data_IF_338390864706
#
_entry.id   IF_338390864706
#
_cell.length_a   1.000
_cell.length_b   1.000
_cell.length_c   1.000
_cell.angle_alpha   90.00
_cell.angle_beta   90.00
_cell.angle_gamma   90.00
#
_symmetry.space_group_name_H-M   'P 1'
#
loop_
_entity.id
_entity.type
_entity.pdbx_description
1 polymer ?
#
# COMPACT_ATOMS: atom_id res chain seq x y z
N UNK A 1 -8.40 -4.09 -33.39
CA UNK A 1 -7.80 -3.22 -33.80
C UNK A 1 -6.31 -3.32 -34.33
N UNK A 2 -5.22 -3.36 -33.35
CA UNK A 2 -3.55 -3.94 -33.81
C UNK A 2 -3.99 -5.14 -34.75
N UNK A 3 -4.43 -6.02 -34.43
CA UNK A 3 -4.26 -7.63 -35.21
C UNK A 3 -5.24 -7.41 -36.33
N UNK A 4 -6.09 -6.35 -37.20
CA UNK A 4 -6.19 -6.28 -38.49
C UNK A 4 -5.45 -5.50 -39.13
N UNK A 5 -4.62 -4.41 -38.41
CA UNK A 5 -3.55 -4.31 -38.87
C UNK A 5 -2.50 -3.95 -39.61
N UNK A 6 -2.07 -5.76 -38.72
CA UNK A 6 -1.27 -6.40 -39.03
C UNK A 6 -1.60 -7.31 -39.96
N UNK A 7 -2.49 -7.81 -40.04
CA UNK A 7 -2.94 -8.68 -41.59
C UNK A 7 -3.11 -7.80 -42.88
N UNK A 8 -3.83 -6.75 -42.51
CA UNK A 8 -3.43 -6.13 -43.64
C UNK A 8 -1.97 -5.83 -43.77
N UNK A 9 -1.05 -5.60 -43.30
CA UNK A 9 0.22 -5.66 -44.01
C UNK A 9 0.88 -6.95 -43.81
N UNK A 10 0.49 -7.79 -43.56
CA UNK A 10 0.52 -9.49 -44.02
C UNK A 10 -0.26 -9.89 -44.99
N UNK A 11 -0.94 -8.89 -46.02
CA UNK A 11 -1.53 -8.87 -47.47
C UNK A 11 -2.90 -9.72 -47.38
N UNK A 12 -3.26 -10.06 -45.64
CA UNK A 12 -4.47 -11.00 -45.97
C UNK A 12 -5.81 -9.89 -45.89
N UNK A 13 -5.63 -8.88 -45.52
CA UNK A 13 -6.87 -7.63 -45.92
C UNK A 13 -6.28 -6.70 -46.70
N UNK A 14 -7.32 -6.40 -47.39
CA UNK A 14 -7.04 -4.86 -48.55
C UNK A 14 -7.42 -3.81 -47.38
N UNK A 15 -6.75 -2.75 -48.02
CA UNK A 15 -6.92 -1.56 -47.28
C UNK A 15 -8.08 -0.99 -47.23
N UNK A 16 -9.24 -1.25 -48.03
CA UNK A 16 -10.38 -1.45 -47.94
C UNK A 16 -11.24 -2.23 -46.89
N UNK A 17 -11.19 -3.46 -46.60
CA UNK A 17 -11.37 -4.33 -45.63
C UNK A 17 -11.19 -4.39 -43.97
N UNK A 18 -9.42 -3.51 -44.08
CA UNK A 18 -9.07 -2.95 -43.23
C UNK A 18 -9.91 -1.47 -42.19
N UNK A 19 -10.20 -1.07 -43.17
CA UNK A 19 -10.75 0.32 -42.76
C UNK A 19 -12.60 0.14 -42.21
N UNK A 20 -13.03 -1.02 -42.61
CA UNK A 20 -14.40 -1.62 -42.32
C UNK A 20 -14.18 -2.18 -41.47
N UNK A 21 -13.30 -2.80 -40.72
CA UNK A 21 -12.81 -3.44 -40.19
C UNK A 21 -12.79 -2.56 -38.79
N UNK A 22 -12.32 -1.58 -38.88
CA UNK A 22 -11.22 -0.27 -37.92
C UNK A 22 -12.69 0.69 -37.57
N UNK A 23 -13.54 0.87 -38.71
CA UNK A 23 -14.78 1.32 -38.34
C UNK A 23 -15.73 1.04 -37.28
N UNK A 24 -15.87 -0.82 -37.93
CA UNK A 24 -16.86 -1.42 -37.06
C UNK A 24 -16.50 -1.60 -35.88
N UNK A 25 -15.02 -1.50 -35.72
CA UNK A 25 -14.45 -2.17 -33.88
C UNK A 25 -14.68 -0.76 -33.13
N UNK A 26 -14.68 0.27 -33.79
CA UNK A 26 -14.53 1.83 -33.19
C UNK A 26 -15.86 2.16 -32.70
N UNK A 27 -17.09 1.70 -33.61
CA UNK A 27 -18.69 1.49 -33.40
C UNK A 27 -18.96 0.44 -31.83
N UNK A 28 -18.56 -0.21 -32.11
CA UNK A 28 -18.66 -1.54 -30.86
C UNK A 28 -18.09 -0.96 -29.73
N UNK A 29 -16.38 -0.26 -29.66
CA UNK A 29 -15.70 0.05 -28.73
C UNK A 29 -16.81 1.42 -27.74
N UNK A 30 -17.66 2.30 -28.89
CA UNK A 30 -18.54 3.37 -28.50
C UNK A 30 -19.99 3.00 -27.60
N UNK A 31 -20.72 1.66 -28.44
CA UNK A 31 -21.59 0.97 -27.74
C UNK A 31 -21.22 0.41 -26.22
N UNK A 32 -19.80 0.03 -26.12
CA UNK A 32 -19.65 -0.29 -24.46
C UNK A 32 -19.52 0.75 -23.76
N UNK A 33 -18.82 1.57 -24.71
CA UNK A 33 -18.26 2.97 -23.87
C UNK A 33 -19.64 3.89 -22.95
N UNK A 34 -21.17 3.64 -24.07
CA UNK A 34 -22.07 4.50 -23.65
C UNK A 34 -22.75 3.32 -23.25
N UNK A 35 -22.49 2.17 -22.45
CA UNK A 35 -23.40 1.69 -22.04
C UNK A 35 -24.63 0.75 -22.72
N UNK A 36 -24.70 1.07 -24.42
CA UNK A 36 -25.70 0.46 -25.19
C UNK A 36 -25.38 -0.54 -25.89
N UNK A 37 -24.33 -1.04 -25.53
CA UNK A 37 -24.09 -2.74 -26.24
C UNK A 37 -24.96 -3.76 -25.32
N UNK A 38 -25.41 -4.47 -26.36
CA UNK A 38 -26.46 -5.61 -26.14
C UNK A 38 -25.73 -6.84 -26.19
N UNK A 39 -25.68 -7.79 -25.14
CA UNK A 39 -25.39 -8.85 -24.76
C UNK A 39 -26.36 -9.69 -25.13
N UNK A 40 -26.24 -10.93 -25.79
CA UNK A 40 -26.75 -11.99 -26.08
C UNK A 40 -27.06 -12.95 -25.31
N UNK A 41 -27.91 -14.13 -24.94
CA UNK A 41 -28.14 -15.18 -24.33
C UNK A 41 -26.74 -16.25 -25.92
N UNK A 42 -26.77 -16.04 -26.58
CA UNK A 42 -25.71 -16.89 -27.45
C UNK A 42 -24.12 -16.47 -27.09
N UNK A 43 -24.17 -15.38 -26.77
CA UNK A 43 -22.89 -14.85 -26.17
C UNK A 43 -22.31 -15.72 -25.11
N UNK A 44 -20.96 -16.93 -25.59
CA UNK A 44 -20.48 -17.62 -24.14
C UNK A 44 -19.33 -16.15 -23.46
N UNK A 45 -19.12 -15.35 -24.06
CA UNK A 45 -17.93 -14.72 -24.00
C UNK A 45 -17.60 -13.28 -24.29
N UNK A 46 -16.99 -12.56 -23.68
CA UNK A 46 -16.93 -10.92 -24.38
C UNK A 46 -15.89 -11.18 -25.84
N UNK A 47 -15.26 -12.26 -26.48
CA UNK A 47 -15.20 -12.03 -27.27
C UNK A 47 -15.89 -12.51 -28.50
N UNK A 48 -17.05 -13.32 -28.20
CA UNK A 48 -18.36 -14.03 -29.15
C UNK A 48 -19.04 -12.75 -29.56
N UNK A 49 -19.03 -12.00 -28.03
CA UNK A 49 -20.16 -10.84 -28.31
C UNK A 49 -19.66 -10.26 -29.25
N UNK A 50 -18.24 -9.80 -28.92
CA UNK A 50 -17.84 -8.43 -29.95
C UNK A 50 -17.88 -8.62 -31.69
N UNK A 51 -17.25 -10.01 -31.44
CA UNK A 51 -17.38 -11.17 -32.79
C UNK A 51 -18.73 -11.01 -33.60
N UNK A 52 -19.60 -11.55 -33.08
CA UNK A 52 -21.06 -11.50 -33.35
C UNK A 52 -21.05 -10.04 -33.93
N UNK A 53 -21.02 -8.65 -32.88
CA UNK A 53 -21.94 -7.68 -33.18
C UNK A 53 -20.84 -6.86 -34.09
N UNK A 54 -19.13 -7.48 -34.53
CA UNK A 54 -18.66 -6.84 -35.53
C UNK A 54 -19.12 -7.18 -36.95
N UNK A 55 -19.59 -8.59 -37.20
CA UNK A 55 -20.55 -9.41 -37.96
C UNK A 55 -21.48 -9.07 -38.28
N UNK A 56 -22.41 -8.54 -36.90
CA UNK A 56 -23.74 -7.66 -37.46
C UNK A 56 -23.71 -6.32 -37.99
N UNK A 57 -22.84 -5.56 -37.98
CA UNK A 57 -21.81 -4.38 -38.73
C UNK A 57 -21.20 -4.03 -40.15
N UNK A 58 -20.50 -5.23 -40.13
CA UNK A 58 -20.17 -5.40 -41.57
C UNK A 58 -19.95 -6.78 -42.29
N UNK A 59 -21.11 -7.40 -42.14
CA UNK A 59 -21.06 -8.89 -42.20
C UNK A 59 -19.87 -9.89 -42.27
N UNK A 60 -20.10 -10.85 -43.62
CA UNK A 60 -18.62 -11.72 -43.50
C UNK A 60 -17.25 -11.22 -43.15
N UNK A 61 -16.80 -10.39 -43.92
CA UNK A 61 -15.68 -9.46 -43.57
C UNK A 61 -15.07 -9.80 -42.23
N UNK A 62 -16.05 -9.48 -40.90
CA UNK A 62 -15.81 -9.72 -39.87
C UNK A 62 -14.62 -11.01 -39.60
N UNK A 63 -15.36 -12.28 -40.03
CA UNK A 63 -14.79 -13.64 -40.04
C UNK A 63 -13.26 -13.33 -40.27
N UNK A 64 -12.88 -12.23 -41.54
CA UNK A 64 -11.39 -12.61 -41.57
C UNK A 64 -10.14 -12.09 -40.87
N UNK A 65 -10.76 -11.68 -39.24
CA UNK A 65 -9.78 -11.19 -38.50
C UNK A 65 -9.56 -12.59 -37.17
N UNK A 66 -10.45 -13.30 -38.34
CA UNK A 66 -9.44 -14.67 -37.27
C UNK A 66 -8.59 -15.53 -37.55
N UNK A 67 -7.78 -15.17 -38.97
CA UNK A 67 -6.95 -15.59 -39.57
C UNK A 67 -5.51 -15.64 -38.94
N UNK A 68 -5.06 -16.81 -38.70
CA UNK A 68 -3.53 -16.93 -37.68
C UNK A 68 -4.01 -16.65 -36.65
N UNK A 69 -5.43 -16.07 -36.07
CA UNK A 69 -5.41 -15.77 -34.15
C UNK A 69 -5.76 -16.86 -33.54
N UNK A 70 -5.27 -17.51 -32.37
CA UNK A 70 -5.82 -18.43 -31.52
C UNK A 70 -7.27 -17.49 -30.26
N UNK A 71 -7.71 -18.15 -29.84
CA UNK A 71 -8.15 -17.90 -28.63
C UNK A 71 -7.33 -17.75 -27.44
N UNK A 72 -6.33 -18.86 -27.40
CA UNK A 72 -5.33 -18.64 -26.69
C UNK A 72 -4.24 -17.59 -26.06
N UNK A 73 -3.98 -17.08 -26.93
CA UNK A 73 -3.40 -15.73 -27.24
C UNK A 73 -3.85 -14.44 -27.08
N UNK A 74 -4.97 -14.70 -27.86
CA UNK A 74 -5.74 -13.49 -27.22
C UNK A 74 -6.32 -13.05 -26.05
N UNK A 75 -7.16 -14.06 -25.46
CA UNK A 75 -7.44 -13.97 -23.81
C UNK A 75 -6.22 -13.66 -23.07
N UNK A 76 -5.06 -13.99 -23.45
CA UNK A 76 -4.07 -13.66 -22.30
C UNK A 76 -3.29 -11.99 -22.45
N UNK A 77 -3.22 -11.84 -23.88
CA UNK A 77 -3.28 -10.28 -24.33
C UNK A 77 -4.08 -9.48 -23.89
N UNK A 78 -5.79 -9.79 -23.50
CA UNK A 78 -6.73 -8.52 -23.38
C UNK A 78 -6.71 -8.48 -21.46
N UNK A 79 -6.02 -10.17 -20.65
CA UNK A 79 -6.01 -9.68 -19.75
C UNK A 79 -4.86 -8.90 -19.44
N UNK A 80 -3.79 -9.25 -19.78
CA UNK A 80 -2.31 -7.91 -19.81
C UNK A 80 -2.62 -6.99 -19.58
N UNK A 81 -3.62 -6.49 -20.72
CA UNK A 81 -3.74 -4.90 -21.04
C UNK A 81 -4.76 -4.88 -20.48
N UNK A 82 -5.57 -5.24 -19.42
CA UNK A 82 -6.52 -5.09 -19.08
C UNK A 82 -5.77 -4.78 -17.03
N UNK A 83 -5.01 -5.92 -17.00
CA UNK A 83 -4.15 -5.75 -15.83
C UNK A 83 -3.16 -4.16 -15.97
N UNK A 84 -2.34 -3.98 -17.32
CA UNK A 84 -1.88 -3.00 -17.21
C UNK A 84 -2.17 -1.59 -16.92
N UNK A 85 -3.56 -1.65 -17.47
CA UNK A 85 -4.09 -0.19 -17.08
C UNK A 85 -4.95 -0.08 -15.30
N UNK A 86 -5.47 -1.11 -14.84
CA UNK A 86 -5.32 -1.56 -13.58
C UNK A 86 -4.39 -0.97 -12.33
N UNK A 87 -3.23 -1.61 -13.02
CA UNK A 87 -1.89 -1.59 -12.01
C UNK A 87 -1.41 0.00 -11.86
N UNK A 88 -1.71 0.95 -13.26
CA UNK A 88 -1.52 1.98 -12.85
C UNK A 88 -2.75 3.10 -12.37
N UNK A 89 -3.96 2.46 -12.18
CA UNK A 89 -4.82 2.78 -11.17
C UNK A 89 -4.75 2.61 -9.79
N UNK A 90 -4.63 1.33 -9.58
CA UNK A 90 -3.92 1.10 -8.23
C UNK A 90 -2.36 1.94 -7.54
N UNK A 91 -1.57 2.05 -8.98
CA UNK A 91 -0.28 2.24 -8.65
C UNK A 91 -0.50 4.35 -7.96
N UNK A 92 -1.29 5.15 -8.47
CA UNK A 92 -2.09 6.50 -8.30
C UNK A 92 -2.62 6.16 -6.67
N UNK A 93 -3.47 5.20 -6.63
CA UNK A 93 -4.38 5.20 -5.20
C UNK A 93 -3.33 4.92 -4.01
N UNK A 94 -2.16 4.37 -4.36
CA UNK A 94 -1.37 3.80 -3.76
C UNK A 94 0.14 4.64 -3.34
N UNK A 95 0.01 5.61 -4.48
CA UNK A 95 0.71 7.07 -4.48
C UNK A 95 0.05 7.82 -3.31
N UNK A 96 -1.08 8.19 -3.78
CA UNK A 96 -1.84 8.62 -2.69
C UNK A 96 -1.86 8.56 -1.15
N UNK A 97 -2.10 7.44 -0.84
CA UNK A 97 -2.10 6.77 0.21
C UNK A 97 -0.89 7.12 1.24
N UNK A 98 0.53 6.76 0.33
CA UNK A 98 1.60 7.39 0.92
C UNK A 98 2.24 8.59 0.79
N UNK A 99 1.52 9.38 0.14
CA UNK A 99 1.49 11.07 0.07
C UNK A 99 0.74 11.30 1.40
N UNK A 100 -0.39 11.01 1.63
CA UNK A 100 -1.29 11.20 2.72
C UNK A 100 -0.32 11.32 4.01
N UNK A 101 0.06 9.67 3.90
CA UNK A 101 0.85 9.50 5.10
C UNK A 101 1.91 10.30 5.50
N UNK A 102 2.55 10.64 4.68
CA UNK A 102 3.98 11.47 5.03
C UNK A 102 3.30 12.77 4.92
N UNK A 103 2.52 13.72 4.37
CA UNK A 103 1.64 14.89 5.21
C UNK A 103 1.33 15.11 6.62
N UNK A 104 0.49 13.84 6.60
CA UNK A 104 0.14 13.73 7.90
C UNK A 104 1.22 13.72 9.02
N UNK A 105 2.48 12.82 8.83
CA UNK A 105 3.56 12.90 9.15
C UNK A 105 4.40 14.58 9.75
N UNK A 106 4.17 15.09 8.60
CA UNK A 106 4.40 16.56 8.50
C UNK A 106 3.56 17.43 9.27
N UNK A 107 2.49 17.41 9.56
CA UNK A 107 1.01 18.34 10.36
C UNK A 107 0.79 18.02 11.44
N UNK A 108 1.05 18.43 13.16
CA UNK A 108 0.04 18.59 13.47
C UNK A 108 -1.13 19.50 14.03
N UNK A 109 -2.07 18.55 13.60
CA UNK A 109 -3.55 19.57 14.10
C UNK A 109 -4.58 18.00 14.88
N UNK A 110 -5.39 19.10 15.89
CA UNK A 110 -6.76 18.37 16.30
C UNK A 110 -7.74 19.01 16.10
N UNK A 111 -9.35 18.07 16.17
CA UNK A 111 -10.21 18.63 16.13
C UNK A 111 -11.81 17.72 17.00
N UNK A 112 -12.39 18.16 17.50
CA UNK A 112 -13.65 17.73 18.77
C UNK A 112 -14.49 16.36 18.19
N UNK A 113 -14.76 15.63 19.12
CA UNK A 113 -15.50 14.82 19.24
C UNK A 113 -16.90 14.62 19.32
N UNK A 114 -17.28 13.45 18.75
CA UNK A 114 -18.29 12.30 19.42
C UNK A 114 -17.75 10.82 19.77
N UNK A 115 -18.23 10.51 21.20
CA UNK A 115 -17.28 9.62 22.01
C UNK A 115 -17.48 8.34 21.52
N UNK A 116 -18.51 8.25 20.84
CA UNK A 116 -17.97 6.32 20.22
C UNK A 116 -17.95 5.70 18.56
N UNK A 117 -17.04 5.56 18.44
CA UNK A 117 -17.22 5.71 17.04
C UNK A 117 -16.19 4.12 16.74
N UNK A 118 -17.32 3.56 15.75
CA UNK A 118 -16.69 1.78 15.53
C UNK A 118 -15.62 2.18 14.28
N UNK A 119 -14.61 1.31 14.27
CA UNK A 119 -13.60 1.47 13.28
C UNK A 119 -13.70 0.34 12.09
N UNK A 120 -15.09 0.54 11.52
CA UNK A 120 -15.40 -0.36 10.58
C UNK A 120 -14.50 -0.63 8.91
N UNK A 121 -14.23 1.08 8.84
CA UNK A 121 -13.61 1.22 7.86
C UNK A 121 -12.47 0.32 7.73
N UNK A 122 -11.61 -0.22 8.70
CA UNK A 122 -10.07 -0.27 9.22
C UNK A 122 -10.38 -2.11 9.27
N UNK A 123 -11.86 -2.20 10.16
CA UNK A 123 -11.95 -3.62 9.72
C UNK A 123 -12.33 -4.27 8.64
N UNK A 124 -13.03 -3.83 7.69
CA UNK A 124 -13.40 -4.43 6.44
C UNK A 124 -11.62 -3.89 5.48
N UNK A 125 -10.81 -3.39 5.80
CA UNK A 125 -9.08 -3.17 5.38
C UNK A 125 -8.66 -4.68 5.68
N UNK A 126 -9.11 -4.92 7.11
CA UNK A 126 -7.85 -5.84 7.78
C UNK A 126 -8.76 -7.00 7.14
N UNK A 127 -10.15 -7.32 7.07
CA UNK A 127 -10.88 -8.73 6.15
C UNK A 127 -10.49 -8.80 4.62
N UNK A 128 -9.95 -7.75 4.30
CA UNK A 128 -9.52 -8.04 2.83
C UNK A 128 -8.44 -8.57 2.79
N UNK A 129 -7.28 -8.47 3.49
CA UNK A 129 -6.34 -9.28 3.30
C UNK A 129 -6.67 -10.66 3.55
N UNK A 130 -7.39 -11.68 4.09
CA UNK A 130 -8.07 -13.20 3.71
C UNK A 130 -8.60 -13.44 2.42
N UNK A 131 -9.33 -12.11 1.96
CA UNK A 131 -9.89 -11.91 0.54
C UNK A 131 -8.70 -12.19 -0.55
N UNK A 132 -8.09 -11.06 -0.57
CA UNK A 132 -6.68 -11.22 -1.48
C UNK A 132 -5.83 -12.53 -1.46
N UNK A 133 -5.22 -12.67 -0.07
CA UNK A 133 -5.26 -13.97 -0.14
C UNK A 133 -5.39 -15.23 -0.06
N UNK A 134 -7.28 -15.69 -0.12
CA UNK A 134 -7.59 -16.45 -0.72
C UNK A 134 -7.36 -16.64 -2.48
N UNK A 135 -7.21 -15.55 -3.10
CA UNK A 135 -7.28 -15.38 -4.54
C UNK A 135 -5.64 -15.51 -5.19
N UNK A 136 -4.80 -15.24 -4.19
CA UNK A 136 -3.28 -15.87 -4.44
C UNK A 136 -3.39 -17.07 -4.21
N UNK A 137 -3.96 -17.81 -3.07
CA UNK A 137 -3.96 -19.91 -2.59
C UNK A 137 -4.38 -20.25 -4.36
N UNK A 138 -5.79 -19.82 -4.43
CA UNK A 138 -6.50 -20.56 -5.63
C UNK A 138 -5.78 -20.58 -6.74
N UNK A 139 -4.90 -19.20 -7.61
CA UNK A 139 -4.46 -19.28 -8.75
C UNK A 139 -3.38 -20.72 -8.59
N UNK A 140 -2.62 -20.18 -7.23
CA UNK A 140 -1.21 -21.12 -7.15
C UNK A 140 -1.92 -22.68 -7.32
N UNK A 141 -2.71 -22.97 -6.53
CA UNK A 141 -3.16 -24.30 -6.59
C UNK A 141 -3.83 -24.57 -8.16
N UNK A 142 -4.74 -23.94 -9.09
CA UNK A 142 -5.23 -23.83 -10.54
C UNK A 142 -3.68 -24.29 -11.52
N UNK A 143 -2.60 -23.77 -11.24
CA UNK A 143 -1.51 -23.43 -12.11
C UNK A 143 -0.88 -24.90 -11.44
N UNK A 144 -0.38 -25.39 -9.66
CA UNK A 144 0.06 -26.64 -9.02
C UNK A 144 0.28 -27.96 -10.44
N UNK A 145 0.66 -28.11 -10.88
CA UNK A 145 1.09 -29.52 -11.87
C UNK A 145 0.42 -29.79 -13.13
N UNK A 146 0.23 -28.69 -13.78
CA UNK A 146 -0.52 -28.93 -14.90
C UNK A 146 0.34 -29.07 -15.87
N UNK A 147 0.28 -30.14 -17.10
CA UNK A 147 0.73 -30.48 -18.01
C UNK A 147 0.87 -28.86 -19.17
N UNK A 148 1.74 -28.65 -19.82
CA UNK A 148 1.79 -27.80 -21.66
C UNK A 148 0.65 -28.64 -22.39
N UNK A 149 0.05 -27.66 -22.88
CA UNK A 149 -0.07 -25.73 -23.50
C UNK A 149 -0.95 -25.28 -22.35
N UNK A 150 -2.04 -25.12 -23.44
CA UNK A 150 -3.66 -24.30 -22.58
C UNK A 150 -4.24 -25.59 -22.01
N UNK A 151 -4.75 -25.18 -21.03
CA UNK A 151 -5.89 -26.29 -20.56
C UNK A 151 -7.01 -25.25 -19.88
N UNK A 152 -8.26 -25.46 -19.85
CA UNK A 152 -9.81 -24.95 -19.33
C UNK A 152 -9.24 -24.52 -18.27
N UNK A 153 -8.69 -24.73 -17.28
CA UNK A 153 -8.43 -24.62 -15.82
C UNK A 153 -7.72 -23.43 -15.87
N UNK A 154 -7.07 -22.69 -17.10
CA UNK A 154 -6.37 -21.56 -16.79
C UNK A 154 -7.48 -20.55 -16.94
N UNK A 155 -9.04 -20.53 -17.29
CA UNK A 155 -10.11 -19.42 -17.26
C UNK A 155 -10.02 -18.90 -15.84
N UNK A 156 -9.95 -19.88 -14.78
CA UNK A 156 -10.20 -18.93 -13.67
C UNK A 156 -8.87 -17.57 -12.77
N UNK A 157 -8.17 -17.16 -14.01
CA UNK A 157 -7.27 -16.07 -13.69
C UNK A 157 -8.04 -15.34 -13.94
N UNK A 158 -9.21 -14.80 -14.03
CA UNK A 158 -10.01 -13.61 -14.41
C UNK A 158 -10.56 -13.24 -12.91
N UNK A 159 -11.42 -14.00 -12.43
CA UNK A 159 -12.14 -13.78 -11.44
C UNK A 159 -11.83 -14.02 -10.39
N UNK A 160 -9.89 -14.09 -10.07
CA UNK A 160 -8.99 -13.48 -9.39
C UNK A 160 -8.33 -12.63 -9.51
N UNK A 161 -8.27 -11.82 -10.67
CA UNK A 161 -7.55 -10.70 -11.12
C UNK A 161 -8.48 -9.53 -10.79
N UNK A 162 -10.03 -9.76 -11.32
CA UNK A 162 -11.18 -8.64 -11.21
C UNK A 162 -11.30 -8.75 -9.75
N UNK A 163 -11.51 -9.28 -8.73
CA UNK A 163 -11.83 -9.03 -7.60
C UNK A 163 -10.47 -8.85 -6.92
N UNK A 164 -9.35 -8.72 -7.17
CA UNK A 164 -8.51 -7.78 -6.27
C UNK A 164 -7.99 -6.68 -7.28
N UNK A 165 -8.02 -6.63 -7.81
CA UNK A 165 -8.10 -5.08 -8.80
C UNK A 165 -9.27 -4.47 -8.27
N UNK A 166 -10.54 -4.77 -7.88
CA UNK A 166 -11.62 -3.51 -7.78
C UNK A 166 -11.31 -3.79 -6.03
N UNK A 167 -10.92 -4.95 -5.27
CA UNK A 167 -10.57 -4.80 -4.16
C UNK A 167 -9.48 -3.89 -3.03
N UNK A 168 -8.56 -3.86 -3.85
CA UNK A 168 -6.87 -2.87 -4.06
C UNK A 168 -7.71 -1.12 -4.05
N UNK A 169 -8.59 -0.88 -5.38
CA UNK A 169 -9.14 -0.24 -5.78
C UNK A 169 -9.78 0.83 -4.46
N UNK A 170 -10.23 0.44 -4.05
CA UNK A 170 -11.30 0.42 -2.88
C UNK A 170 -10.52 0.22 -1.47
N UNK A 171 -10.07 -0.15 -1.36
CA UNK A 171 -9.29 -0.46 0.23
C UNK A 171 -8.48 0.84 0.21
N UNK A 172 -7.30 1.09 -0.80
CA UNK A 172 -6.31 1.96 -0.97
C UNK A 172 -7.14 3.81 -0.46
N UNK A 173 -8.33 3.79 -1.16
CA UNK A 173 -8.72 5.30 -1.27
C UNK A 173 -10.12 5.10 0.12
N UNK A 174 -10.38 4.04 0.87
CA UNK A 174 -10.85 4.13 2.12
C UNK A 174 -9.77 4.18 2.87
N UNK A 175 -8.49 3.46 2.79
CA UNK A 175 -7.30 4.07 3.96
C UNK A 175 -7.12 5.28 3.71
N UNK A 176 -7.13 5.92 2.47
CA UNK A 176 -6.73 7.17 2.29
C UNK A 176 -7.23 8.05 2.96
N UNK A 177 -8.92 7.73 2.92
CA UNK A 177 -9.70 8.91 3.70
C UNK A 177 -9.43 8.41 4.90
N UNK A 178 -9.62 7.29 6.13
CA UNK A 178 -9.11 7.46 7.13
C UNK A 178 -7.62 8.23 7.70
N UNK A 179 -6.67 7.94 6.88
CA UNK A 179 -5.24 8.50 7.27
C UNK A 179 -5.72 10.02 7.26
N UNK A 180 -6.40 10.31 6.15
CA UNK A 180 -6.81 11.96 5.84
C UNK A 180 -7.30 12.60 6.92
N UNK A 181 -8.26 11.47 7.63
CA UNK A 181 -9.46 12.28 8.49
C UNK A 181 -9.21 11.99 9.91
N UNK A 182 -8.06 11.48 9.97
CA UNK A 182 -8.24 10.77 11.69
C UNK A 182 -7.88 12.34 12.18
N UNK A 183 -8.08 12.33 13.72
CA UNK A 183 -7.93 12.79 14.64
C UNK A 183 -6.99 12.25 15.81
N UNK A 184 -6.23 13.13 16.29
CA UNK A 184 -5.16 12.59 17.40
C UNK A 184 -5.67 12.99 18.16
N UNK A 185 -5.29 13.06 19.59
CA UNK A 185 -5.68 13.32 20.87
C UNK A 185 -3.71 13.41 21.83
N UNK A 186 -3.46 14.65 21.35
CA UNK A 186 -1.70 14.92 21.30
C UNK A 186 -2.00 14.66 23.18
N UNK A 187 -2.49 15.45 23.80
CA UNK A 187 -2.71 14.82 25.33
C UNK A 187 -3.03 13.93 25.68
N UNK A 188 -3.38 12.72 25.23
CA UNK A 188 -3.71 11.30 25.35
C UNK A 188 -2.57 10.55 25.26
N UNK A 189 -1.66 11.09 24.49
CA UNK A 189 -0.07 10.84 23.56
C UNK A 189 0.60 10.85 24.40
N UNK A 190 0.62 12.72 24.95
CA UNK A 190 1.60 12.80 26.09
C UNK A 190 1.43 12.32 26.99
N UNK A 191 0.25 12.08 27.57
CA UNK A 191 -0.14 11.45 28.50
C UNK A 191 0.28 9.96 29.13
N UNK A 192 0.40 9.21 27.78
CA UNK A 192 1.06 8.15 28.21
C UNK A 192 2.33 8.44 28.31
N UNK A 193 3.14 8.81 27.79
CA UNK A 193 4.24 8.81 28.33
C UNK A 193 4.66 8.95 29.82
N UNK A 194 5.57 7.73 30.42
CA UNK A 194 6.01 7.57 31.68
C UNK A 194 7.23 7.31 32.31
N UNK A 195 7.99 8.09 33.56
CA UNK A 195 8.88 8.19 33.33
C UNK A 195 9.54 7.08 33.22
N UNK A 196 8.66 5.80 34.19
CA UNK A 196 9.31 4.58 33.68
C UNK A 196 9.95 4.45 32.55
N UNK A 197 9.45 4.65 31.37
CA UNK A 197 9.99 4.88 29.83
C UNK A 197 11.54 5.42 29.94
N UNK A 198 11.82 6.40 30.72
CA UNK A 198 13.34 7.27 30.24
C UNK A 198 14.53 6.12 31.21
N UNK A 199 13.91 4.70 32.17
CA UNK A 199 15.02 4.11 32.33
C UNK A 199 16.02 3.39 31.40
N UNK A 200 16.02 3.44 30.27
CA UNK A 200 16.71 3.16 29.50
C UNK A 200 17.81 4.31 28.74
N UNK A 201 16.73 5.33 28.55
CA UNK A 201 18.15 6.54 28.76
C UNK A 201 18.67 7.03 29.64
N UNK A 202 18.67 6.88 30.94
CA UNK A 202 19.02 7.02 32.35
C UNK A 202 20.52 5.82 32.09
N UNK A 203 20.51 4.63 31.81
CA UNK A 203 21.78 3.68 31.65
C UNK A 203 22.53 4.67 30.25
N UNK A 204 21.68 4.84 29.29
CA UNK A 204 22.40 5.39 28.13
C UNK A 204 23.50 6.98 28.02
N UNK A 205 22.84 7.44 29.36
CA UNK A 205 23.74 8.60 30.45
C UNK A 205 24.84 8.29 31.06
N UNK A 206 24.71 7.14 31.29
CA UNK A 206 25.85 6.41 32.41
C UNK A 206 26.97 6.14 30.72
N UNK A 207 26.62 5.27 30.14
CA UNK A 207 26.92 4.71 28.62
C UNK A 207 28.18 5.70 28.09
N UNK A 208 27.55 7.37 28.25
CA UNK A 208 28.18 8.09 27.19
C UNK A 208 29.08 8.72 28.32
N UNK A 209 29.07 8.36 29.54
CA UNK A 209 30.03 8.95 30.80
C UNK A 209 30.54 7.75 30.86
N UNK A 210 30.99 6.80 30.05
CA UNK A 210 32.21 5.83 30.09
C UNK A 210 32.01 4.59 30.71
N UNK A 211 30.90 4.89 31.36
CA UNK A 211 30.40 3.50 32.20
C UNK A 211 30.25 2.13 31.23
N UNK A 212 30.87 0.88 31.66
CA UNK A 212 30.65 -0.20 30.51
C UNK A 212 29.01 -0.74 30.69
N UNK A 213 28.52 -0.75 29.73
CA UNK A 213 27.06 -0.71 29.20
C UNK A 213 26.29 -2.21 30.59
N UNK A 214 26.70 -3.49 30.68
CA UNK A 214 26.49 -3.72 32.17
C UNK A 214 25.68 -3.10 33.59
N UNK A 215 27.32 -1.93 34.17
CA UNK A 215 26.86 -1.56 34.97
C UNK A 215 26.36 -0.42 34.95
N UNK A 216 26.10 0.27 33.87
CA UNK A 216 25.14 1.12 33.24
C UNK A 216 23.68 1.06 33.42
N UNK A 217 23.38 0.01 33.10
CA UNK A 217 21.71 -0.68 33.40
C UNK A 217 21.38 -1.57 34.59
N UNK A 218 22.77 -1.72 35.31
CA UNK A 218 22.77 -2.13 36.44
C UNK A 218 22.09 -1.02 37.53
N UNK A 219 23.11 0.07 37.41
CA UNK A 219 22.48 1.45 38.15
C UNK A 219 21.26 1.83 37.35
N UNK A 220 20.84 1.71 36.30
CA UNK A 220 19.42 2.25 35.94
C UNK A 220 18.46 1.46 37.01
N UNK A 221 18.47 0.28 36.76
CA UNK A 221 18.07 -0.81 38.24
C UNK A 221 17.63 -0.56 38.78
N UNK A 222 18.87 0.29 39.10
CA UNK A 222 18.89 0.27 41.04
C UNK A 222 18.35 1.50 41.46
N UNK A 223 18.14 2.36 40.63
CA UNK A 223 17.11 3.85 41.01
C UNK A 223 16.09 3.71 40.39
N UNK A 224 15.60 2.67 38.95
CA UNK A 224 14.07 2.15 39.49
C UNK A 224 13.84 1.56 40.91
N UNK A 225 14.35 0.42 41.36
CA UNK A 225 14.28 0.06 42.28
C UNK A 225 13.91 1.15 43.90
N UNK A 226 15.10 2.11 43.83
CA UNK A 226 15.24 3.25 44.60
C UNK A 226 14.00 3.79 44.96
N UNK A 227 13.22 4.26 43.55
CA UNK A 227 12.38 5.29 43.27
C UNK A 227 11.33 4.76 43.87
N UNK A 228 11.18 3.05 43.54
CA UNK A 228 9.75 2.38 43.83
C UNK A 228 10.14 2.56 45.41
N UNK A 229 10.66 1.73 46.34
CA UNK A 229 10.97 1.59 47.48
C UNK A 229 10.76 3.20 48.49
N UNK A 230 11.21 4.32 47.54
CA UNK A 230 10.83 5.45 48.02
C UNK A 230 9.21 6.23 47.72
N UNK A 231 8.29 5.16 47.31
CA UNK A 231 6.88 5.39 46.24
C UNK A 231 7.20 7.15 45.76
N UNK A 232 7.93 7.07 44.37
CA UNK A 232 8.02 8.20 44.20
C UNK A 232 8.47 7.42 42.51
N UNK A 233 8.55 8.20 41.40
CA UNK A 233 9.07 8.26 40.06
C UNK A 233 10.51 8.61 40.29
N UNK A 234 11.61 7.74 39.16
CA UNK A 234 12.66 7.95 38.92
C UNK A 234 13.15 9.76 38.74
N UNK A 235 12.29 10.33 37.79
CA UNK A 235 12.76 11.12 37.66
C UNK A 235 12.50 12.39 38.95
N UNK A 236 11.93 11.69 39.89
CA UNK A 236 11.89 12.88 41.54
C UNK A 236 13.14 12.10 42.46
N UNK A 237 13.95 11.10 42.20
CA UNK A 237 15.10 10.78 42.46
C UNK A 237 15.83 11.99 42.77
N UNK A 238 16.21 12.68 43.86
CA UNK A 238 17.44 13.45 44.02
C UNK A 238 18.83 13.41 43.54
N UNK A 239 19.63 13.80 43.27
CA UNK A 239 20.96 14.41 42.69
C UNK A 239 21.84 13.36 43.76
N UNK A 240 21.64 13.15 44.96
CA UNK A 240 22.37 12.43 46.18
C UNK A 240 22.08 11.54 45.94
N UNK A 241 20.30 10.90 45.67
CA UNK A 241 20.01 9.80 45.43
C UNK A 241 20.78 8.95 44.37
N UNK A 242 20.67 9.65 43.39
CA UNK A 242 21.35 9.06 42.23
C UNK A 242 22.70 9.02 42.40
N UNK A 243 23.73 9.85 43.10
CA UNK A 243 24.95 9.66 43.20
C UNK A 243 25.32 8.53 44.44
N UNK A 244 24.41 8.28 45.36
CA UNK A 244 24.59 7.06 46.33
C UNK A 244 24.94 5.51 45.57
N UNK A 245 23.71 5.40 44.04
CA UNK A 245 24.22 4.53 43.28
C UNK A 245 25.29 4.62 42.50
N UNK A 246 25.35 5.99 42.18
CA UNK A 246 26.42 5.85 40.96
C UNK A 246 27.51 6.86 40.73
N UNK A 247 28.29 7.17 41.82
CA UNK A 247 29.35 8.98 41.42
C UNK A 247 29.38 9.36 40.22
N UNK A 248 29.23 8.70 38.93
CA UNK A 248 29.29 9.24 37.61
C UNK A 248 27.71 10.26 37.30
N UNK A 249 26.92 10.03 37.84
CA UNK A 249 25.61 11.24 37.87
C UNK A 249 25.65 12.14 38.10
N UNK A 250 25.72 13.26 37.71
CA UNK A 250 25.73 14.59 37.83
C UNK A 250 24.55 15.40 37.48
N UNK A 251 24.58 17.13 38.18
CA UNK A 251 23.16 17.57 37.68
C UNK A 251 22.51 17.59 36.17
N UNK A 252 23.23 17.62 35.39
CA UNK A 252 23.31 17.27 33.85
C UNK A 252 22.23 16.27 33.87
N UNK A 253 22.18 15.40 34.80
CA UNK A 253 21.16 14.01 34.79
C UNK A 253 19.80 14.36 34.46
N UNK A 254 19.27 15.78 35.05
CA UNK A 254 17.58 15.90 34.84
C UNK A 254 17.52 16.37 33.30
N UNK A 255 18.08 16.65 32.38
CA UNK A 255 17.90 16.78 31.28
C UNK A 255 17.38 14.97 30.74
N UNK A 256 17.60 14.22 31.81
CA UNK A 256 17.29 12.52 30.51
C UNK A 256 15.59 12.80 30.97
N UNK A 257 14.74 13.68 31.64
CA UNK A 257 13.78 13.35 32.21
C UNK A 257 13.09 14.12 31.42
N UNK A 258 12.88 14.19 30.34
CA UNK A 258 12.19 15.19 29.09
C UNK A 258 12.20 14.09 28.29
N UNK A 259 11.11 14.21 27.60
CA UNK A 259 10.59 13.30 26.49
C UNK A 259 11.35 13.58 25.09
N UNK A 260 11.71 15.22 24.84
CA UNK A 260 11.84 15.44 24.04
C UNK A 260 13.62 15.37 23.58
N UNK A 261 14.03 15.39 24.85
CA UNK A 261 15.31 14.99 24.73
C UNK A 261 15.51 13.26 24.45
N UNK A 262 14.72 12.52 25.32
CA UNK A 262 14.40 11.11 25.07
C UNK A 262 14.65 10.99 23.20
N UNK A 263 13.32 11.36 22.42
CA UNK A 263 13.91 11.04 21.12
C UNK A 263 14.82 11.80 20.03
N UNK A 264 15.16 12.76 20.49
CA UNK A 264 16.18 13.45 20.00
C UNK A 264 17.83 13.03 19.92
N UNK A 265 17.68 11.57 20.82
CA UNK A 265 18.52 10.60 20.92
C UNK A 265 18.88 10.03 19.66
N UNK A 266 17.84 9.61 18.66
CA UNK A 266 17.91 8.88 17.79
C UNK A 266 18.48 9.65 16.52
N UNK A 267 19.15 10.06 16.67
CA UNK A 267 20.01 11.19 15.12
C UNK A 267 20.58 9.96 14.22
N UNK A 268 20.85 8.82 14.27
CA UNK A 268 21.29 7.70 13.16
C UNK A 268 19.80 7.48 12.28
N UNK A 269 20.69 7.53 11.02
CA UNK A 269 19.44 6.98 10.20
C UNK A 269 18.35 6.48 10.31
N UNK A 270 17.16 6.80 10.11
CA UNK A 270 16.23 5.81 10.36
C UNK A 270 15.66 5.89 11.58
N UNK A 271 16.09 6.42 12.61
CA UNK A 271 15.82 7.11 14.53
C UNK A 271 14.82 8.03 14.49
N UNK A 272 14.10 8.16 15.22
CA UNK A 272 13.20 9.01 15.94
C UNK A 272 13.17 10.21 15.93
N UNK A 273 14.54 10.76 16.12
CA UNK A 273 14.69 12.88 16.11
C UNK A 273 13.93 13.20 15.32
N UNK A 274 14.16 14.46 15.03
CA UNK A 274 13.59 15.57 14.16
C UNK A 274 14.19 15.24 12.98
N UNK A 275 15.89 15.45 12.67
CA UNK A 275 16.30 15.34 11.60
C UNK A 275 16.43 14.24 10.94
N UNK A 276 16.21 13.11 11.75
CA UNK A 276 16.14 11.64 11.32
C UNK A 276 14.57 11.63 10.44
N UNK A 277 13.58 11.90 11.15
CA UNK A 277 12.20 12.29 10.52
C UNK A 277 12.24 13.15 9.41
N UNK A 278 13.17 14.34 9.30
CA UNK A 278 12.70 15.00 8.35
C UNK A 278 13.77 14.70 7.28
N UNK A 279 14.45 13.89 7.49
CA UNK A 279 15.26 12.95 6.56
C UNK A 279 14.15 12.22 5.77
N UNK A 280 14.15 11.51 6.74
CA UNK A 280 13.15 10.22 5.82
C UNK A 280 11.60 11.02 5.29
N UNK A 281 11.20 12.20 5.29
CA UNK A 281 9.79 12.50 5.18
C UNK A 281 10.90 13.10 3.53
N UNK A 282 11.78 13.68 3.22
CA UNK A 282 12.12 14.45 2.08
C UNK A 282 12.89 13.03 1.37
N UNK A 283 13.08 11.47 2.03
CA UNK A 283 13.39 10.73 1.08
C UNK A 283 12.39 10.09 0.51
N UNK A 284 11.12 9.68 1.21
CA UNK A 284 9.78 9.37 0.59
C UNK A 284 9.32 10.21 -0.45
N UNK A 285 9.57 11.65 -0.11
CA UNK A 285 8.94 12.63 -1.30
C UNK A 285 9.50 12.64 -2.30
N UNK A 286 10.97 12.19 -2.54
CA UNK A 286 11.86 11.59 -4.15
C UNK A 286 11.48 9.93 -4.42
N UNK A 287 11.10 9.39 -3.72
CA UNK A 287 10.81 8.50 -3.95
C UNK A 287 9.67 7.47 -4.56
N UNK A 288 8.74 8.51 -4.51
CA UNK A 288 7.19 8.95 -4.82
C UNK A 288 7.57 9.57 -6.19
N UNK A 289 8.53 10.68 -6.17
CA UNK A 289 8.56 11.07 -7.56
C UNK A 289 9.02 10.00 -8.71
N UNK A 290 10.21 9.35 -8.63
CA UNK A 290 10.75 8.39 -9.07
C UNK A 290 9.45 7.23 -9.48
N UNK A 291 9.00 6.77 -8.64
CA UNK A 291 7.94 6.05 -8.75
C UNK A 291 6.89 5.99 -9.99
N UNK A 292 6.17 7.76 -9.83
CA UNK A 292 5.34 7.97 -9.90
C UNK A 292 5.57 8.52 -11.72
N UNK A 293 6.90 8.57 -12.18
CA UNK A 293 7.89 8.72 -13.31
C UNK A 293 7.80 7.50 -13.78
N UNK A 294 7.67 6.22 -13.43
CA UNK A 294 7.93 4.86 -13.77
C UNK A 294 6.81 4.05 -14.15
N UNK A 295 5.70 4.21 -13.40
CA UNK A 295 3.84 4.19 -13.53
C UNK A 295 3.25 4.55 -14.73
#
# INVERSE_FOLDING_TARGET
>A
MAYAKALEKAGILTKTELEKILSGLEKISEEWSKGVFVVKQSDEDIHTANERRLKELIGDIAGKLHTGRSRNDQVVTDLKLFMKNSLSVISTHLLQLIKTLVERAAVTGSSLMPQKKNPDSLELIRSKAGRVFGRLASILMVLKGLPSTYNKDLQEDKEAVFDVVDTLTAVLQVATGVISTLQISKENMEKALTPEMLSTDLALYLVRKGVPFRQAHAASGKAVHLAETKGITINKLSLEDLKSISPQFSSDVSQVFNFVNSVEQYTALGGTAKSSVTTQIEQLRELMKKQKEQA
#
